data_IF_141321242645
#
_entry.id   IF_141321242645
#
_cell.length_a   1.000
_cell.length_b   1.000
_cell.length_c   1.000
_cell.angle_alpha   90.00
_cell.angle_beta   90.00
_cell.angle_gamma   90.00
#
_symmetry.space_group_name_H-M   'P 1'
#
loop_
_entity.id
_entity.type
_entity.pdbx_description
1 polymer ?
#
# COMPACT_ATOMS: atom_id res chain seq x y z
N UNK A 1 3.39 -10.86 11.31
CA UNK A 1 1.95 -10.76 9.97
C UNK A 1 2.12 -10.74 8.66
N UNK A 2 1.33 -11.71 7.88
CA UNK A 2 1.79 -11.95 6.36
C UNK A 2 0.74 -10.84 5.62
N UNK A 3 1.45 -10.68 4.01
CA UNK A 3 0.35 -10.02 3.53
C UNK A 3 0.60 -10.96 1.93
N UNK A 4 -0.48 -11.18 1.59
CA UNK A 4 -0.49 -11.69 0.08
C UNK A 4 -1.79 -10.98 -1.01
N UNK A 5 -1.26 -11.19 -2.12
CA UNK A 5 -1.94 -10.04 -2.78
C UNK A 5 -3.36 -10.88 -3.15
N UNK A 6 -3.32 -12.36 -3.01
CA UNK A 6 -4.81 -12.97 -3.29
C UNK A 6 -5.53 -13.28 -1.85
N UNK A 7 -6.64 -14.13 -2.13
CA UNK A 7 -7.14 -14.53 -0.90
C UNK A 7 -5.77 -15.80 -0.41
N UNK A 8 -6.50 -16.30 0.81
CA UNK A 8 -5.61 -17.66 1.37
C UNK A 8 -7.23 -18.58 1.49
N UNK A 9 -7.10 -19.89 1.22
CA UNK A 9 -7.78 -21.34 1.59
C UNK A 9 -7.51 -21.50 3.06
N UNK A 10 -7.81 -20.58 3.74
CA UNK A 10 -8.39 -21.05 5.36
C UNK A 10 -9.33 -20.35 6.50
N UNK A 11 -9.58 -21.21 6.86
CA UNK A 11 -10.81 -20.33 7.82
C UNK A 11 -10.19 -19.10 8.49
N UNK A 12 -10.81 -18.00 8.34
CA UNK A 12 -10.48 -16.42 8.87
C UNK A 12 -11.78 -15.60 8.95
N UNK A 13 -11.61 -14.59 9.90
CA UNK A 13 -12.57 -13.67 10.17
C UNK A 13 -12.27 -12.49 9.66
N UNK A 14 -12.71 -11.68 8.79
CA UNK A 14 -12.48 -9.95 8.43
C UNK A 14 -12.21 -9.49 9.94
N UNK A 15 -11.33 -8.24 9.64
CA UNK A 15 -10.83 -7.15 11.06
C UNK A 15 -11.77 -6.53 10.37
N UNK A 16 -11.58 -5.82 9.06
CA UNK A 16 -11.74 -4.62 8.06
C UNK A 16 -10.95 -4.49 6.98
N UNK A 17 -11.29 -3.39 5.82
CA UNK A 17 -10.38 -3.04 5.17
C UNK A 17 -9.57 -1.74 5.85
N UNK A 18 -8.17 -2.00 5.25
CA UNK A 18 -7.10 -0.73 5.23
C UNK A 18 -6.47 -0.10 4.08
N UNK A 19 -6.28 0.94 4.34
CA UNK A 19 -5.34 1.81 3.25
C UNK A 19 -4.51 2.36 3.31
N UNK A 20 -3.24 2.38 2.33
CA UNK A 20 -2.43 3.53 3.56
C UNK A 20 -1.90 4.26 1.63
N UNK A 21 -1.61 5.40 1.36
CA UNK A 21 -1.21 6.39 0.90
C UNK A 21 0.20 6.72 1.55
N UNK A 22 1.21 6.65 0.14
CA UNK A 22 2.33 6.90 0.15
C UNK A 22 2.76 8.02 -0.93
N UNK A 23 3.34 9.11 -0.93
CA UNK A 23 3.56 10.21 -1.72
C UNK A 23 5.00 11.03 -1.59
N UNK A 24 5.63 10.89 -2.79
CA UNK A 24 7.21 11.72 -2.91
C UNK A 24 6.85 12.89 -3.95
N UNK A 25 7.38 13.99 -3.82
CA UNK A 25 7.91 15.06 -4.82
C UNK A 25 8.57 14.88 -5.70
N UNK A 26 8.64 15.07 -6.21
CA UNK A 26 10.46 14.79 -7.57
C UNK A 26 10.21 16.16 -7.93
N UNK A 27 12.09 16.34 -7.61
CA UNK A 27 13.00 17.36 -7.89
C UNK A 27 12.40 17.76 -9.69
N UNK A 28 12.60 18.61 -10.46
CA UNK A 28 12.59 19.32 -11.62
C UNK A 28 13.78 18.23 -12.69
N UNK A 29 15.04 18.29 -11.58
CA UNK A 29 15.62 17.27 -12.46
C UNK A 29 15.36 15.83 -12.67
N UNK A 30 14.46 15.34 -11.69
CA UNK A 30 14.41 13.94 -11.38
C UNK A 30 12.89 13.86 -12.13
N UNK A 31 12.12 14.26 -13.02
CA UNK A 31 10.40 13.96 -13.74
C UNK A 31 10.78 12.40 -14.59
N UNK A 32 11.94 11.88 -14.63
CA UNK A 32 12.36 10.67 -15.47
C UNK A 32 12.28 9.72 -14.25
N UNK A 33 12.72 9.90 -12.66
CA UNK A 33 13.16 8.85 -12.16
C UNK A 33 12.09 8.13 -11.55
N UNK A 34 11.47 7.51 -12.21
CA UNK A 34 9.87 6.17 -11.40
C UNK A 34 10.37 5.16 -10.83
N UNK A 35 11.66 5.10 -11.03
CA UNK A 35 12.47 4.09 -10.04
C UNK A 35 11.78 4.63 -8.26
N UNK A 36 11.86 5.84 -8.42
CA UNK A 36 11.55 6.34 -7.13
C UNK A 36 10.13 5.99 -6.29
N UNK A 37 9.28 4.72 -7.11
CA UNK A 37 8.34 4.41 -6.73
C UNK A 37 8.63 3.27 -5.93
N UNK A 38 9.52 2.60 -6.12
CA UNK A 38 10.04 1.55 -5.40
C UNK A 38 10.18 1.78 -3.29
N UNK A 39 10.56 2.99 -3.70
CA UNK A 39 10.37 3.29 -2.25
C UNK A 39 8.98 3.50 -1.36
N UNK A 40 8.07 4.23 -2.13
CA UNK A 40 6.17 4.61 -1.82
C UNK A 40 6.04 3.01 -1.53
N UNK A 41 6.11 2.05 -2.62
CA UNK A 41 6.10 0.71 -2.18
C UNK A 41 6.10 0.39 -1.22
N UNK A 42 7.13 -0.26 -0.64
CA UNK A 42 7.99 -0.07 0.74
C UNK A 42 7.16 0.65 2.13
N UNK A 43 7.43 2.04 1.33
CA UNK A 43 6.35 2.90 2.70
C UNK A 43 5.07 2.77 3.11
N UNK A 44 4.46 2.60 1.93
CA UNK A 44 2.76 2.16 1.54
C UNK A 44 2.35 0.77 2.39
N UNK A 45 3.83 -0.44 2.22
CA UNK A 45 3.50 -1.50 2.54
C UNK A 45 3.48 -1.89 4.29
N UNK A 46 4.30 -0.65 4.47
CA UNK A 46 4.62 -0.76 6.80
C UNK A 46 3.57 -0.02 6.52
N UNK A 47 2.94 1.07 6.49
CA UNK A 47 1.77 2.03 6.81
C UNK A 47 0.82 1.09 6.83
N UNK A 48 0.28 0.05 5.98
CA UNK A 48 -0.74 -0.46 5.85
C UNK A 48 -0.45 -1.87 7.03
N UNK A 49 0.49 -2.50 6.81
CA UNK A 49 0.78 -3.33 8.23
C UNK A 49 0.51 -2.72 9.49
N UNK A 50 1.09 -1.49 9.92
CA UNK A 50 0.43 -0.44 10.69
C UNK A 50 -0.59 -0.32 11.29
N UNK A 51 -1.19 -0.57 10.73
CA UNK A 51 -2.89 -0.54 10.68
C UNK A 51 -3.30 -1.78 10.86
N UNK A 52 -2.66 -2.92 10.48
CA UNK A 52 -3.24 -4.33 10.48
C UNK A 52 -3.25 -4.55 11.99
N UNK A 53 -1.82 -4.23 12.23
CA UNK A 53 -1.62 -4.73 13.97
C UNK A 53 -2.33 -3.38 14.55
N UNK A 54 -2.93 -2.77 14.50
CA UNK A 54 -3.79 -1.83 15.52
C UNK A 54 -4.90 -2.65 15.28
N UNK A 55 -5.28 -3.09 14.62
CA UNK A 55 -6.67 -4.19 14.29
C UNK A 55 -6.59 -5.66 14.53
N UNK A 56 -5.57 -5.70 15.06
CA UNK A 56 -4.78 -7.47 15.96
C UNK A 56 -5.28 -8.24 14.84
N UNK A 57 -5.16 -8.00 13.76
CA UNK A 57 -5.04 -9.19 12.48
C UNK A 57 -4.01 -9.68 12.24
N UNK A 58 -4.26 -10.95 12.10
CA UNK A 58 -2.50 -12.13 11.67
C UNK A 58 -2.03 -11.73 10.23
N UNK A 59 -3.21 -11.37 9.29
CA UNK A 59 -2.11 -10.57 8.35
C UNK A 59 -3.24 -9.81 6.98
N UNK A 60 -3.10 -9.46 6.04
CA UNK A 60 -3.73 -8.77 5.08
C UNK A 60 -3.06 -9.48 3.75
N UNK A 61 -4.91 -9.91 3.46
CA UNK A 61 -5.43 -10.64 1.96
C UNK A 61 -5.85 -9.39 0.77
N UNK A 62 -5.75 -10.01 -0.29
CA UNK A 62 -6.31 -8.87 -1.66
C UNK A 62 -5.80 -7.46 -1.55
N UNK A 63 -4.07 -7.87 -1.27
CA UNK A 63 -3.50 -6.60 -1.19
C UNK A 63 -3.63 -6.24 -3.14
N UNK A 64 -3.63 -4.75 -3.00
CA UNK A 64 -3.50 -4.32 -4.04
C UNK A 64 -3.08 -2.62 -4.19
N UNK A 65 -2.00 -2.39 -5.05
CA UNK A 65 -1.63 -0.81 -5.00
C UNK A 65 -2.26 -0.20 -6.38
N UNK A 66 -3.08 0.95 -6.26
CA UNK A 66 -2.63 1.82 -7.51
C UNK A 66 -1.65 2.77 -7.26
N UNK A 67 -1.12 3.07 -8.59
CA UNK A 67 0.01 4.08 -8.74
C UNK A 67 -0.37 5.27 -9.50
N UNK A 68 -0.40 6.49 -9.02
CA UNK A 68 -0.30 7.86 -9.81
C UNK A 68 0.63 8.69 -10.17
N UNK A 69 0.53 9.31 -11.24
CA UNK A 69 2.01 10.44 -11.43
C UNK A 69 1.14 11.57 -11.67
N UNK A 70 1.29 12.57 -10.69
CA UNK A 70 0.31 13.75 -10.69
C UNK A 70 1.11 14.94 -11.48
N UNK A 71 0.88 15.37 -12.22
CA UNK A 71 1.58 16.43 -13.27
C UNK A 71 0.87 17.99 -12.17
N UNK A 72 1.84 19.02 -12.10
CA UNK A 72 1.54 20.57 -11.80
C UNK A 72 2.55 21.52 -12.88
N UNK A 73 1.39 22.57 -13.45
CA UNK A 73 1.90 22.91 -14.64
C UNK A 73 2.23 22.29 -16.10
N UNK A 74 1.89 20.79 -16.04
CA UNK A 74 2.18 20.25 -17.35
C UNK A 74 3.40 19.44 -17.24
N UNK A 75 4.18 19.41 -15.69
CA UNK A 75 5.63 18.56 -15.49
C UNK A 75 4.97 17.71 -14.17
N UNK A 76 5.28 16.61 -14.23
CA UNK A 76 5.56 15.87 -12.99
C UNK A 76 5.91 16.02 -12.11
N UNK A 77 5.07 16.06 -10.94
CA UNK A 77 5.53 16.53 -10.19
C UNK A 77 5.26 15.57 -8.39
N UNK A 78 4.23 14.85 -8.73
CA UNK A 78 4.45 13.96 -7.56
C UNK A 78 4.35 12.28 -8.22
N UNK A 79 4.71 11.53 -7.19
CA UNK A 79 4.81 10.14 -7.39
C UNK A 79 3.68 9.36 -6.15
N UNK A 80 2.74 8.67 -6.51
CA UNK A 80 1.61 8.73 -5.19
C UNK A 80 1.25 7.04 -5.40
N UNK A 81 1.49 6.25 -4.63
CA UNK A 81 1.27 5.12 -4.53
C UNK A 81 0.19 5.09 -3.27
N UNK A 82 -1.30 4.35 -3.60
CA UNK A 82 -2.18 3.98 -2.88
C UNK A 82 -2.30 2.38 -2.39
N UNK A 83 -1.97 1.76 -1.35
CA UNK A 83 -1.65 0.50 -1.43
C UNK A 83 -3.19 0.22 -0.31
N UNK A 84 -4.15 -1.00 -1.03
CA UNK A 84 -5.46 -1.46 0.23
C UNK A 84 -5.21 -2.93 0.22
N UNK A 85 -6.04 -3.31 1.37
CA UNK A 85 -6.20 -4.74 1.07
C UNK A 85 -7.28 -5.33 2.67
N UNK A 86 -7.46 -6.26 2.43
CA UNK A 86 -8.59 -6.66 3.66
C UNK A 86 -7.85 -7.72 4.91
N UNK A 87 -8.00 -6.74 6.40
CA UNK A 87 -7.13 -7.48 7.69
C UNK A 87 -8.47 -8.57 7.86
N UNK A 88 -7.68 -9.49 8.36
CA UNK A 88 -7.80 -10.72 8.43
C UNK A 88 -7.51 -11.24 9.82
N UNK A 89 -7.69 -11.87 10.63
CA UNK A 89 -7.40 -13.15 11.66
C UNK A 89 -8.04 -14.34 11.40
N UNK A 90 -6.65 -15.54 11.29
CA UNK A 90 -7.02 -16.71 11.28
C UNK A 90 -7.73 -17.72 12.41
N UNK A 91 -8.63 -18.33 11.61
CA UNK A 91 -9.83 -18.97 12.94
C UNK A 91 -8.48 -20.04 12.86
N UNK A 92 -8.36 -20.32 14.52
CA UNK A 92 -7.76 -21.12 15.25
C UNK A 92 -8.07 -22.62 15.41
#
# INVERSE_FOLDING_TARGET
MFITTEAINVGYTIKGVVEATSSLMLSSEDIDKYNMFDQLFDDSKNKIQKKAELLNGDGIIGLRYNTEVTEVQGAPKFLIVHAYGTVISIDK
#
